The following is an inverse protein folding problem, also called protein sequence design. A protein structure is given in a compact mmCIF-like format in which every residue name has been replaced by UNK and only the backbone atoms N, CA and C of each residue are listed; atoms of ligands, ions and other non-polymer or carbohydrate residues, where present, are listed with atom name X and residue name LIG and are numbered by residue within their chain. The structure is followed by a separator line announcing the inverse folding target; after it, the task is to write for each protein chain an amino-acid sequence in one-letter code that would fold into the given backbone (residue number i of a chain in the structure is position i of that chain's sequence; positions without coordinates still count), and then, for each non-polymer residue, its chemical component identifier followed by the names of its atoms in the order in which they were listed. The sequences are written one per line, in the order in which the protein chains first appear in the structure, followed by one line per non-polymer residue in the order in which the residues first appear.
data_IF_976305729689
#
_entry.id   IF_976305729689
#
_cell.length_a   1.000
_cell.length_b   1.000
_cell.length_c   1.000
_cell.angle_alpha   90.00
_cell.angle_beta   90.00
_cell.angle_gamma   90.00
#
_symmetry.space_group_name_H-M   'P 1'
#
loop_
_entity.id
_entity.type
_entity.pdbx_description
1 polymer ?
#
# COMPACT_ATOMS: atom_id res chain seq x y z
N UNK A 1 -9.51 -6.05 -4.54
CA UNK A 1 -10.29 -5.22 -4.73
C UNK A 1 -10.14 -4.09 -4.92
N UNK A 2 -10.69 -3.03 -5.97
CA UNK A 2 -10.10 -1.89 -6.18
C UNK A 2 -11.65 -0.79 -5.96
N UNK A 3 -11.00 0.18 -5.45
CA UNK A 3 -12.38 1.54 -5.39
C UNK A 3 -12.53 2.27 -5.88
N UNK A 4 -13.10 3.26 -7.05
CA UNK A 4 -13.27 4.79 -7.77
C UNK A 4 -13.73 5.90 -6.96
N UNK A 5 -13.42 6.68 -6.76
CA UNK A 5 -13.29 7.98 -5.97
C UNK A 5 -13.95 8.94 -6.53
N UNK A 6 -12.97 9.04 -7.52
CA UNK A 6 -13.40 10.34 -8.61
C UNK A 6 -13.36 10.39 -10.28
N UNK A 7 -13.89 11.65 -10.27
CA UNK A 7 -13.97 11.62 -12.18
C UNK A 7 -12.88 12.53 -12.51
N UNK A 8 -11.57 12.60 -12.18
CA UNK A 8 -10.23 13.21 -12.56
C UNK A 8 -10.02 12.09 -13.58
N UNK A 9 -9.16 12.94 -14.76
CA UNK A 9 -8.93 12.50 -15.86
C UNK A 9 -7.53 11.80 -15.86
N UNK A 10 -6.43 11.92 -15.05
CA UNK A 10 -5.65 11.83 -14.28
C UNK A 10 -6.10 10.77 -12.91
N UNK A 11 -5.80 9.42 -13.10
CA UNK A 11 -6.32 8.57 -12.35
C UNK A 11 -5.59 8.17 -11.61
N UNK A 12 -5.02 8.85 -9.98
CA UNK A 12 -3.94 8.01 -9.15
C UNK A 12 -4.38 6.84 -8.52
N UNK A 13 -4.10 5.87 -8.36
CA UNK A 13 -4.10 4.53 -7.47
C UNK A 13 -2.80 4.60 -6.58
N UNK A 14 -3.96 4.54 -5.54
CA UNK A 14 -3.08 4.09 -3.83
C UNK A 14 -3.45 2.70 -3.81
N UNK A 15 -2.28 2.22 -3.64
CA UNK A 15 -2.20 0.70 -2.68
C UNK A 15 -2.29 0.92 -1.14
N UNK A 16 -2.77 0.40 -0.95
CA UNK A 16 -2.57 -0.16 1.07
C UNK A 16 -2.28 -1.35 0.84
N UNK A 17 -1.35 -1.79 1.94
CA UNK A 17 -0.50 -3.00 2.46
C UNK A 17 -0.67 -3.03 3.79
N UNK A 18 -1.27 -3.52 4.55
CA UNK A 18 -1.70 -3.55 5.86
C UNK A 18 -0.86 -4.63 5.95
N UNK A 19 0.27 -4.72 6.81
CA UNK A 19 1.29 -5.17 7.56
C UNK A 19 1.11 -5.53 9.16
N UNK A 20 1.45 -7.01 9.59
CA UNK A 20 1.37 -7.43 10.90
C UNK A 20 2.01 -8.69 10.98
N UNK A 21 3.23 -8.67 11.49
CA UNK A 21 4.15 -9.87 12.26
C UNK A 21 4.00 -10.55 10.92
N UNK A 22 5.47 -9.43 9.96
CA UNK A 22 5.43 -10.09 9.02
C UNK A 22 6.44 -8.81 7.88
N UNK A 23 7.65 -9.13 7.58
CA UNK A 23 7.80 -8.35 7.07
C UNK A 23 8.83 -8.44 5.89
N UNK A 24 8.88 -10.26 5.86
CA UNK A 24 9.89 -10.86 4.92
C UNK A 24 9.54 -10.57 3.76
N UNK A 25 8.04 -10.63 2.86
CA UNK A 25 7.41 -10.48 1.85
C UNK A 25 7.43 -9.07 1.87
N UNK A 26 7.37 -7.93 2.69
CA UNK A 26 6.93 -7.03 2.48
C UNK A 26 7.78 -5.79 1.29
N UNK A 27 8.91 -6.30 1.08
CA UNK A 27 9.52 -5.42 0.29
C UNK A 27 9.08 -5.40 -1.15
N UNK A 28 8.91 -6.90 -1.57
CA UNK A 28 8.49 -7.20 -2.66
C UNK A 28 7.24 -7.15 -3.02
N UNK A 29 6.42 -6.70 -1.94
CA UNK A 29 4.92 -6.49 -1.95
C UNK A 29 4.88 -5.02 -2.71
N UNK A 30 5.77 -4.16 -2.14
CA UNK A 30 5.96 -2.47 -2.36
C UNK A 30 6.67 -2.17 -3.69
N UNK A 31 7.72 -3.59 -3.80
CA UNK A 31 8.46 -3.18 -5.49
C UNK A 31 7.47 -3.62 -6.25
N UNK A 32 6.95 -4.14 -6.30
CA UNK A 32 5.65 -4.93 -7.24
C UNK A 32 4.73 -3.92 -7.58
N UNK A 33 4.65 -2.42 -6.57
CA UNK A 33 3.49 -1.57 -7.26
C UNK A 33 4.83 -0.65 -7.72
N UNK A 34 5.62 -0.11 -7.00
CA UNK A 34 6.54 0.65 -7.41
C UNK A 34 7.24 0.12 -9.27
N UNK A 35 7.09 -1.10 -9.42
CA UNK A 35 7.74 -1.03 -11.18
C UNK A 35 6.46 -1.62 -11.55
N UNK A 36 4.79 -1.69 -11.40
CA UNK A 36 4.31 -1.45 -12.51
C UNK A 36 4.18 -0.37 -13.75
N UNK A 37 3.50 -0.98 -15.05
CA UNK A 37 3.65 -0.38 -15.63
C UNK A 37 2.86 0.91 -15.78
N UNK A 38 2.07 0.74 -15.38
CA UNK A 38 0.93 2.06 -14.53
C UNK A 38 1.60 2.96 -13.62
N UNK A 39 2.63 4.33 -14.05
CA UNK A 39 3.04 5.09 -13.27
C UNK A 39 2.47 5.98 -11.81
N UNK A 40 1.20 6.27 -11.91
CA UNK A 40 0.91 7.35 -11.61
C UNK A 40 -0.14 5.89 -10.15
N UNK A 41 0.95 5.79 -9.17
CA UNK A 41 0.54 4.84 -7.71
C UNK A 41 1.26 5.66 -6.97
N UNK A 42 0.91 5.39 -5.66
CA UNK A 42 1.18 5.59 -4.52
C UNK A 42 0.88 4.47 -4.03
N UNK A 43 2.16 4.13 -2.90
CA UNK A 43 1.84 2.82 -2.13
C UNK A 43 1.93 3.09 -0.41
N UNK A 44 1.05 2.82 0.28
CA UNK A 44 0.42 3.38 1.77
C UNK A 44 0.63 2.07 2.18
N UNK A 45 1.73 1.88 3.74
CA UNK A 45 2.25 0.60 4.35
C UNK A 45 1.57 1.34 5.55
N UNK A 46 0.57 0.38 6.28
CA UNK A 46 -0.11 0.58 7.43
C UNK A 46 0.61 -0.66 8.73
N UNK A 47 1.37 -0.15 9.35
CA UNK A 47 1.68 -1.20 10.41
C UNK A 47 1.10 -1.17 11.37
N UNK A 48 1.00 -2.39 11.62
CA UNK A 48 -0.71 -2.41 12.95
C UNK A 48 0.30 -3.62 13.88
N UNK A 49 1.84 -3.59 13.75
CA UNK A 49 2.10 -4.59 15.02
C UNK A 49 2.63 -3.21 15.93
N UNK A 50 2.41 -3.73 17.37
CA UNK A 50 2.69 -3.31 18.36
C UNK A 50 3.79 -2.25 18.49
N UNK A 51 4.04 -1.78 19.25
CA UNK A 51 5.70 -0.71 19.20
C UNK A 51 6.54 -1.38 19.63
N UNK A 52 6.53 -1.87 20.74
CA UNK A 52 7.74 -2.40 21.65
C UNK A 52 7.66 -3.75 20.71
N UNK A 53 7.62 -4.37 19.62
CA UNK A 53 7.91 -5.67 18.87
C UNK A 53 9.11 -5.67 18.23
N UNK A 54 9.67 -6.76 18.28
CA UNK A 54 10.59 -7.01 16.65
C UNK A 54 9.92 -6.85 15.54
N UNK A 55 8.65 -6.98 16.05
CA UNK A 55 8.20 -6.91 14.13
C UNK A 55 8.00 -5.55 13.96
N UNK A 56 7.72 -4.81 14.88
CA UNK A 56 7.68 -3.32 14.72
C UNK A 56 8.91 -2.62 14.18
N UNK A 57 9.96 -3.35 14.69
CA UNK A 57 11.27 -2.85 14.48
C UNK A 57 12.27 -2.85 13.21
N UNK A 58 11.56 -3.94 13.20
CA UNK A 58 12.32 -4.92 11.78
C UNK A 58 11.61 -4.36 10.75
N UNK A 59 10.12 -3.73 11.31
CA UNK A 59 9.14 -3.39 9.88
C UNK A 59 9.57 -1.68 9.60
N UNK A 60 10.11 -0.92 10.62
CA UNK A 60 10.73 0.20 10.31
C UNK A 60 12.01 0.14 9.99
N UNK A 61 12.98 -0.51 10.46
CA UNK A 61 13.96 -0.62 10.12
C UNK A 61 13.92 -0.78 7.75
N UNK A 62 13.37 -1.46 7.66
CA UNK A 62 13.47 -2.02 6.29
C UNK A 62 12.43 -0.89 5.53
N UNK A 63 11.75 -0.47 6.27
CA UNK A 63 11.03 0.86 5.44
C UNK A 63 11.75 2.26 5.57
N UNK A 64 13.05 2.28 6.10
CA UNK A 64 13.54 3.26 6.00
C UNK A 64 14.24 3.57 4.74
N UNK A 65 14.72 2.44 3.66
CA UNK A 65 14.65 2.99 2.40
C UNK A 65 14.24 3.39 1.73
N UNK A 66 12.75 4.10 1.94
CA UNK A 66 11.58 4.47 1.30
C UNK A 66 11.04 5.48 2.15
N UNK A 67 12.12 5.81 2.45
CA UNK A 67 11.85 7.43 3.43
C UNK A 67 11.86 8.48 2.43
N UNK A 68 12.35 8.66 1.46
CA UNK A 68 12.62 9.55 0.81
C UNK A 68 11.78 9.34 -0.46
N UNK A 69 11.33 8.04 -0.81
CA UNK A 69 10.72 7.67 -2.01
C UNK A 69 8.94 8.42 -1.64
N UNK A 70 8.72 9.50 -2.67
CA UNK A 70 7.34 10.29 -2.16
C UNK A 70 5.96 9.20 -2.78
N UNK A 71 6.38 8.80 -3.54
CA UNK A 71 5.07 7.09 -3.94
C UNK A 71 5.15 6.45 -2.71
N UNK A 72 5.86 6.72 -1.41
CA UNK A 72 5.66 5.85 -0.46
C UNK A 72 5.48 6.51 0.65
N UNK A 73 4.17 5.80 1.04
CA UNK A 73 4.04 6.33 2.48
C UNK A 73 3.89 5.28 3.57
N UNK A 74 4.36 5.40 4.97
CA UNK A 74 4.66 4.85 6.02
C UNK A 74 3.68 5.00 6.99
N UNK A 75 2.81 4.46 8.01
CA UNK A 75 1.74 5.07 8.73
C UNK A 75 1.99 3.54 10.15
N UNK A 76 2.19 4.06 11.16
CA UNK A 76 2.08 3.14 12.06
C UNK A 76 1.08 3.36 13.15
N UNK A 77 0.21 1.73 13.17
CA UNK A 77 -0.73 2.17 14.72
C UNK A 77 0.00 2.05 16.05
N UNK A 78 -0.78 2.29 16.68
CA UNK A 78 -0.07 3.02 18.44
C UNK A 78 -0.72 1.74 18.91
N UNK A 79 -0.95 1.33 18.42
CA UNK A 79 -0.81 -0.82 19.05
C UNK A 79 -1.42 -1.30 18.09
N UNK A 80 -2.05 -2.95 18.13
CA UNK A 80 -2.67 -3.95 17.21
C UNK A 80 -4.16 -3.54 17.19
N UNK A 81 -4.39 -2.90 15.95
CA UNK A 81 -5.84 -2.86 15.67
C UNK A 81 -6.78 -3.49 15.23
N UNK A 82 -6.32 -4.79 14.43
CA UNK A 82 -6.58 -6.08 13.16
C UNK A 82 -6.40 -5.32 12.10
N UNK A 83 -6.76 -6.15 11.13
CA UNK A 83 -6.67 -5.72 9.49
C UNK A 83 -7.44 -4.71 8.98
N UNK A 84 -9.12 -5.05 8.94
CA UNK A 84 -9.41 -4.40 9.15
C UNK A 84 -9.45 -2.66 9.43
N UNK A 85 -9.31 -2.16 10.60
CA UNK A 85 -8.39 -0.93 10.94
C UNK A 85 -7.62 -0.42 10.08
N UNK A 86 -6.55 -1.34 10.50
CA UNK A 86 -5.48 -1.21 9.25
C UNK A 86 -6.07 -0.62 7.64
N UNK A 87 -6.85 -1.12 7.02
CA UNK A 87 -7.71 -0.78 5.91
C UNK A 87 -8.13 0.59 6.06
N UNK A 88 -8.93 0.62 6.83
CA UNK A 88 -9.77 1.75 7.56
C UNK A 88 -8.50 3.57 7.58
N UNK A 89 -7.78 2.55 8.40
CA UNK A 89 -6.62 3.91 8.24
C UNK A 89 -5.93 4.31 7.02
N UNK A 90 -5.28 3.15 6.18
CA UNK A 90 -4.67 3.29 4.79
C UNK A 90 -5.92 4.34 3.63
N UNK A 91 -6.96 3.63 4.01
CA UNK A 91 -8.32 4.78 3.01
C UNK A 91 -8.45 5.95 3.69
N UNK A 92 -8.56 6.45 4.54
CA UNK A 92 -8.09 7.84 5.04
C UNK A 92 -6.98 8.51 5.29
N UNK A 93 -6.43 7.84 4.84
CA UNK A 93 -4.86 8.60 4.70
C UNK A 93 -4.45 8.34 3.02
N UNK A 94 -5.28 8.39 1.75
CA UNK A 94 -5.20 8.32 0.76
C UNK A 94 -5.97 9.04 -0.40
N UNK A 95 -5.80 9.94 -1.13
CA UNK A 95 -6.85 10.50 -1.83
C UNK A 95 -6.73 10.17 -3.42
N UNK A 96 -6.27 8.97 -3.84
CA UNK A 96 -6.66 8.65 -5.43
C UNK A 96 -7.81 8.65 -5.81
N UNK A 97 -8.16 8.48 -7.00
CA UNK A 97 -9.36 8.12 -7.44
C UNK A 97 -9.72 6.95 -7.37
N UNK A 98 -8.27 5.89 -7.71
CA UNK A 98 -8.25 4.06 -7.41
C UNK A 98 -7.68 3.92 -5.77
N UNK A 99 -8.85 3.10 -5.23
CA UNK A 99 -8.48 2.34 -4.11
C UNK A 99 -8.16 1.01 -4.05
N UNK A 100 -6.73 0.31 -3.78
CA UNK A 100 -6.93 -1.06 -3.88
C UNK A 100 -6.13 -1.62 -2.49
N UNK A 101 -6.08 -3.12 -2.22
CA UNK A 101 -5.78 -3.64 -0.58
C UNK A 101 -4.90 -4.63 -1.16
N UNK A 102 -3.59 -4.75 -0.71
CA UNK A 102 -2.91 -5.54 -1.31
C UNK A 102 -1.79 -5.79 -0.19
N UNK A 103 -2.28 -7.73 0.35
CA UNK A 103 -1.86 -8.09 1.57
C UNK A 103 -0.09 -8.12 1.24
N UNK A 104 0.41 -8.12 2.44
CA UNK A 104 1.95 -8.10 2.69
C UNK A 104 2.64 -9.07 2.31
N UNK A 105 2.50 -10.31 1.88
CA UNK A 105 2.39 -11.22 1.71
C UNK A 105 2.36 -11.75 -0.07
N UNK A 106 1.36 -10.82 -0.50
CA UNK A 106 1.32 -10.96 -1.77
C UNK A 106 2.09 -10.12 -2.30
N UNK A 107 1.90 -9.95 -4.26
CA UNK A 107 2.87 -9.13 -5.01
C UNK A 107 1.40 -9.33 -6.19
N UNK A 108 2.25 -7.85 -7.00
CA UNK A 108 1.14 -7.52 -8.31
C UNK A 108 1.58 -8.26 -9.29
N UNK A 109 1.56 -8.77 -10.89
CA UNK A 109 2.24 -8.90 -11.86
C UNK A 109 2.15 -7.31 -12.48
N UNK A 110 3.09 -6.98 -13.42
CA UNK A 110 3.67 -5.85 -14.40
C UNK A 110 2.67 -5.16 -14.38
N UNK A 111 1.37 -5.76 -15.14
CA UNK A 111 0.30 -5.16 -16.01
C UNK A 111 -0.95 -5.11 -14.70
N UNK A 112 -0.95 -5.28 -13.85
CA UNK A 112 -2.37 -5.38 -13.41
C UNK A 112 -2.58 -4.41 -12.97
N UNK A 113 -2.42 -3.11 -12.41
CA UNK A 113 -2.81 -1.93 -12.36
C UNK A 113 -3.27 -1.11 -13.87
N UNK A 114 -2.63 -0.95 -14.97
CA UNK A 114 -3.01 -0.78 -16.04
C UNK A 114 -4.11 -1.39 -16.09
N UNK A 115 -4.20 -2.70 -16.40
CA UNK A 115 -5.49 -3.29 -16.80
C UNK A 115 -6.41 -3.29 -16.59
N UNK A 116 -6.99 -2.84 -15.08
CA UNK A 116 -7.75 -2.74 -13.91
C UNK A 116 -7.83 -1.60 -14.19
N UNK A 117 -7.54 -0.45 -14.70
CA UNK A 117 -7.87 1.16 -14.75
C UNK A 117 -8.29 1.43 -16.00
N UNK A 118 -7.37 0.23 -16.96
CA UNK A 118 -8.57 0.11 -18.20
C UNK A 118 -9.67 -0.25 -17.94
N UNK A 119 -10.03 -1.44 -17.52
CA UNK A 119 -11.14 -1.97 -17.61
C UNK A 119 -12.45 -1.05 -17.25
N UNK A 120 -12.02 -0.30 -15.86
CA UNK A 120 -13.08 0.41 -15.20
C UNK A 120 -13.24 1.61 -15.78
N UNK A 121 -12.51 2.45 -16.47
CA UNK A 121 -12.70 3.57 -17.32
C UNK A 121 -12.83 4.03 -18.97
N UNK A 122 -12.73 2.86 -19.39
CA UNK A 122 -13.30 2.78 -20.89
C UNK A 122 -14.20 1.17 -20.85
#
# INVERSE_FOLDING_TARGET
MIIYRGKNMNYKVDVIIPTYKRSDMLDKAIRSILDQTYKYVMVTVVDDNDPDTEWRKTTSQMMEKYSEDPRVQYICHERNKNGSAARNTGFKHTNGEFVCFLDDDDYFLQDKIRKQVDYLVN
#
